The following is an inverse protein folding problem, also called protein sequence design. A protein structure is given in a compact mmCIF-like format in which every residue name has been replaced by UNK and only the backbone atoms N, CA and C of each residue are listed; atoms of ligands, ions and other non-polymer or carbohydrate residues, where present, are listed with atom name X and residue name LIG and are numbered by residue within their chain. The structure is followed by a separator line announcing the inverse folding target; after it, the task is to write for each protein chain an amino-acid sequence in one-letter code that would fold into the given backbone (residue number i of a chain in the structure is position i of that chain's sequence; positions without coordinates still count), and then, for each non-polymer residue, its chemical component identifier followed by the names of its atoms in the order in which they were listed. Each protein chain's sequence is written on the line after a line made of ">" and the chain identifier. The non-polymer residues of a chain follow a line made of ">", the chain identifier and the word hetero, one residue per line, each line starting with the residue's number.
data_IF_138647199706
#
_entry.id   IF_138647199706
#
_cell.length_a   1.000
_cell.length_b   1.000
_cell.length_c   1.000
_cell.angle_alpha   90.00
_cell.angle_beta   90.00
_cell.angle_gamma   90.00
#
_symmetry.space_group_name_H-M   'P 1'
#
loop_
_entity.id
_entity.type
_entity.pdbx_description
1 polymer ?
#
# COMPACT_ATOMS: atom_id res chain seq x y z
N UNK A 1 18.80 -33.90 16.46
CA UNK A 1 18.55 -34.83 16.05
C UNK A 1 17.20 -35.24 16.53
N UNK A 2 16.03 -35.66 16.08
CA UNK A 2 14.62 -35.46 16.21
C UNK A 2 14.29 -36.46 16.88
N UNK A 3 13.74 -36.47 18.20
CA UNK A 3 13.56 -37.41 19.14
C UNK A 3 12.18 -38.33 18.56
N UNK A 4 12.66 -39.68 18.09
CA UNK A 4 11.76 -40.44 17.54
C UNK A 4 10.60 -40.81 18.17
N UNK A 5 10.62 -40.02 19.45
CA UNK A 5 8.77 -40.68 20.19
C UNK A 5 7.96 -39.55 19.94
N UNK A 6 8.24 -38.53 19.03
CA UNK A 6 7.63 -37.57 18.88
C UNK A 6 6.91 -37.74 17.44
N UNK A 7 7.56 -38.77 16.54
CA UNK A 7 6.76 -38.88 15.24
C UNK A 7 5.59 -40.42 15.03
N UNK A 8 5.26 -40.73 16.12
CA UNK A 8 4.32 -41.47 16.87
C UNK A 8 3.00 -40.78 17.52
N UNK A 9 3.16 -39.55 17.53
CA UNK A 9 2.15 -38.59 17.67
C UNK A 9 1.95 -37.26 16.94
N UNK A 10 0.51 -36.96 16.87
CA UNK A 10 0.13 -35.22 15.89
C UNK A 10 0.44 -34.62 16.53
N UNK A 11 1.82 -34.09 16.90
CA UNK A 11 2.15 -32.76 17.50
C UNK A 11 2.46 -31.67 16.59
N UNK A 12 1.82 -29.98 17.03
CA UNK A 12 1.79 -29.39 16.23
C UNK A 12 3.21 -28.67 15.90
N UNK A 13 3.24 -27.72 14.42
CA UNK A 13 4.55 -27.38 14.08
C UNK A 13 5.11 -26.69 15.54
N UNK A 14 6.32 -26.43 15.65
CA UNK A 14 7.10 -25.46 16.69
C UNK A 14 6.89 -23.92 15.94
N UNK A 15 7.04 -23.55 16.91
CA UNK A 15 6.19 -22.07 16.24
C UNK A 15 7.00 -21.08 17.52
N UNK A 16 7.94 -19.86 16.94
CA UNK A 16 8.76 -19.07 17.43
C UNK A 16 8.04 -18.64 18.27
N UNK A 17 8.64 -18.29 19.05
CA UNK A 17 7.92 -17.73 20.63
C UNK A 17 7.74 -15.88 20.48
N UNK A 18 8.72 -15.31 19.57
CA UNK A 18 8.58 -13.84 18.77
C UNK A 18 7.81 -13.75 17.16
N UNK A 19 6.99 -14.88 16.86
CA UNK A 19 6.24 -14.87 16.17
C UNK A 19 4.93 -13.71 15.79
N UNK A 20 4.30 -13.66 17.43
CA UNK A 20 3.98 -12.49 17.51
C UNK A 20 4.00 -10.74 17.56
N UNK A 21 5.49 -10.63 17.60
CA UNK A 21 6.17 -9.67 17.53
C UNK A 21 6.42 -9.10 15.93
N UNK A 22 6.99 -10.23 14.91
CA UNK A 22 7.30 -10.33 13.60
C UNK A 22 6.17 -10.01 12.74
N UNK A 23 5.00 -10.76 12.96
CA UNK A 23 4.16 -10.32 12.12
C UNK A 23 3.03 -8.63 13.10
N UNK A 24 3.17 -8.59 13.73
CA UNK A 24 2.64 -7.24 14.19
C UNK A 24 3.52 -6.06 13.19
N UNK A 25 5.10 -6.27 13.45
CA UNK A 25 5.94 -4.93 12.88
C UNK A 25 5.65 -5.22 11.45
N UNK A 26 5.47 -6.40 10.87
CA UNK A 26 5.20 -6.64 9.40
C UNK A 26 4.10 -6.14 8.76
N UNK A 27 3.29 -6.71 9.71
CA UNK A 27 1.37 -6.02 9.52
C UNK A 27 1.24 -4.57 9.57
N UNK A 28 1.62 -3.73 10.53
CA UNK A 28 1.58 -2.46 10.02
C UNK A 28 2.71 -1.94 9.24
N UNK A 29 3.93 -2.11 9.32
CA UNK A 29 4.59 -1.92 8.00
C UNK A 29 3.93 -1.65 6.59
N UNK A 30 3.08 -2.68 6.72
CA UNK A 30 3.07 -2.47 4.91
C UNK A 30 1.53 -2.03 4.65
N UNK A 31 0.43 -1.88 6.19
CA UNK A 31 -0.64 -1.23 6.25
C UNK A 31 -0.30 0.47 5.58
N UNK A 32 0.89 0.54 6.31
CA UNK A 32 1.10 2.54 6.40
C UNK A 32 1.83 2.74 5.32
N UNK A 33 2.75 1.42 4.42
CA UNK A 33 3.11 2.05 3.60
C UNK A 33 2.69 2.00 2.58
N UNK A 34 1.81 0.63 2.20
CA UNK A 34 0.76 0.67 0.97
C UNK A 34 -0.11 1.98 1.01
N UNK A 35 -1.13 2.63 1.98
CA UNK A 35 -1.76 3.97 2.82
C UNK A 35 -0.67 5.11 2.12
N UNK A 36 1.03 4.86 2.28
CA UNK A 36 1.28 6.22 1.65
C UNK A 36 1.17 6.28 -0.04
N UNK A 37 1.88 5.11 -0.54
CA UNK A 37 1.94 4.86 -1.32
C UNK A 37 0.27 5.23 -2.49
N UNK A 38 -0.60 4.92 -1.63
CA UNK A 38 -2.02 5.27 -2.37
C UNK A 38 -2.36 6.90 -2.01
N UNK A 39 -1.90 7.13 -1.61
CA UNK A 39 -2.37 9.01 -1.27
C UNK A 39 -1.35 9.68 -2.15
N UNK A 40 0.31 9.23 -2.09
CA UNK A 40 0.63 10.09 -3.29
C UNK A 40 0.40 9.51 -4.73
N UNK A 41 0.11 8.52 -5.21
CA UNK A 41 -0.38 7.84 -6.31
C UNK A 41 -1.80 9.07 -6.51
N UNK A 42 -3.11 9.31 -5.10
CA UNK A 42 -3.83 10.01 -5.85
C UNK A 42 -3.69 11.49 -5.69
N UNK A 43 -2.67 11.94 -4.71
CA UNK A 43 -2.39 13.31 -4.97
C UNK A 43 -1.35 13.89 -6.35
N UNK A 44 -0.78 12.53 -6.85
CA UNK A 44 -0.15 12.97 -8.51
C UNK A 44 -1.49 12.79 -9.46
N UNK A 45 -2.18 12.28 -8.81
CA UNK A 45 -3.28 11.89 -10.43
C UNK A 45 -4.21 13.06 -10.26
N UNK A 46 -4.27 14.10 -9.00
CA UNK A 46 -5.27 15.05 -9.12
C UNK A 46 -4.16 16.18 -8.91
N UNK A 47 -3.28 16.54 -9.76
CA UNK A 47 -2.73 17.73 -9.51
C UNK A 47 -2.69 18.63 -10.45
N UNK A 48 -3.37 19.69 -9.88
CA UNK A 48 -3.47 20.50 -10.93
C UNK A 48 -2.47 21.05 -11.92
N UNK A 49 -2.74 21.14 -13.25
CA UNK A 49 -1.47 21.59 -14.31
C UNK A 49 -1.51 22.72 -14.57
N UNK A 50 -1.89 23.83 -13.30
CA UNK A 50 -1.65 25.23 -13.73
C UNK A 50 -2.39 26.06 -14.39
N UNK A 51 -3.43 26.74 -13.86
CA UNK A 51 -4.61 27.11 -14.47
C UNK A 51 -3.83 28.57 -15.36
N UNK A 52 -2.21 28.98 -15.15
CA UNK A 52 -1.78 30.15 -15.90
C UNK A 52 -1.33 29.86 -16.96
N UNK A 53 -1.17 28.75 -17.82
CA UNK A 53 -0.55 28.45 -18.91
C UNK A 53 -0.76 27.92 -20.26
N UNK A 54 -0.37 27.69 -21.22
CA UNK A 54 -0.94 28.05 -22.59
C UNK A 54 -2.42 27.25 -22.70
N UNK A 55 -2.56 26.04 -21.90
CA UNK A 55 -3.56 25.52 -22.00
C UNK A 55 -5.02 26.38 -21.75
N UNK A 56 -4.99 27.45 -20.95
CA UNK A 56 -5.91 28.08 -20.79
C UNK A 56 -6.53 29.41 -22.37
N UNK A 57 -5.35 29.70 -22.23
CA UNK A 57 -5.04 30.34 -23.54
C UNK A 57 -5.92 29.47 -24.89
N UNK A 58 -5.59 28.37 -25.00
CA UNK A 58 -6.53 27.70 -26.20
C UNK A 58 -7.72 27.15 -26.04
N UNK A 59 -7.81 27.30 -24.78
CA UNK A 59 -9.42 26.58 -24.47
C UNK A 59 -10.55 27.65 -24.69
N UNK A 60 -10.00 28.88 -24.40
CA UNK A 60 -11.24 30.03 -24.19
C UNK A 60 -11.37 30.10 -26.02
N UNK A 61 -11.18 29.27 -26.82
CA UNK A 61 -11.91 29.34 -28.36
C UNK A 61 -12.95 28.25 -28.60
N UNK A 62 -14.05 28.10 -27.20
CA UNK A 62 -15.31 27.36 -27.06
C UNK A 62 -15.98 28.72 -26.87
N UNK A 63 -16.66 28.97 -28.64
CA UNK A 63 -17.81 30.39 -28.08
C UNK A 63 -18.88 29.46 -27.24
N UNK A 64 -19.31 30.44 -26.59
CA UNK A 64 -21.01 30.23 -25.72
C UNK A 64 -21.81 29.68 -26.93
N UNK A 65 -22.41 29.00 -26.91
CA UNK A 65 -23.61 28.72 -27.85
C UNK A 65 -24.30 29.16 -26.83
N UNK A 66 -25.61 30.01 -26.86
CA UNK A 66 -26.79 30.21 -26.40
C UNK A 66 -27.47 29.06 -25.47
#
# INVERSE_FOLDING_TARGET
>A
MANSSLESINVGPEVDPEYAAWFQLTFWFVVVFATVVWVVCCSLWNMDPGRDGIIYRLSVTKPESE
#
